data_IF_655746134195
#
_entry.id   IF_655746134195
#
_cell.length_a   1.000
_cell.length_b   1.000
_cell.length_c   1.000
_cell.angle_alpha   90.00
_cell.angle_beta   90.00
_cell.angle_gamma   90.00
#
_symmetry.space_group_name_H-M   'P 1'
#
loop_
_entity.id
_entity.type
_entity.pdbx_description
1 polymer ?
#
# COMPACT_ATOMS: atom_id res chain seq x y z
N UNK A 1 26.82 -54.54 59.94
CA UNK A 1 25.25 -54.43 59.44
C UNK A 1 25.79 -52.69 58.75
N UNK A 2 25.33 -52.77 57.87
CA UNK A 2 25.49 -51.55 57.30
C UNK A 2 23.90 -50.92 56.70
N UNK A 3 23.54 -49.98 56.79
CA UNK A 3 22.00 -49.15 56.54
C UNK A 3 22.00 -49.05 55.43
N UNK A 4 21.31 -49.27 54.28
CA UNK A 4 20.87 -48.36 53.23
C UNK A 4 20.33 -47.33 53.55
N UNK A 5 20.58 -46.34 53.48
CA UNK A 5 19.26 -44.92 53.10
C UNK A 5 19.02 -45.23 51.43
N UNK A 6 17.28 -45.54 51.07
CA UNK A 6 16.90 -45.07 50.15
C UNK A 6 16.66 -43.69 49.88
N UNK A 7 16.84 -42.64 49.17
CA UNK A 7 17.20 -41.35 48.86
C UNK A 7 15.97 -41.99 47.19
N UNK A 8 14.45 -41.11 47.99
CA UNK A 8 13.29 -40.87 47.03
C UNK A 8 13.69 -39.75 46.36
N UNK A 9 14.15 -39.97 44.70
CA UNK A 9 14.07 -38.82 44.35
C UNK A 9 12.43 -38.48 43.70
N UNK A 10 11.66 -37.09 44.13
CA UNK A 10 10.60 -36.77 43.45
C UNK A 10 10.61 -36.15 42.35
N UNK A 11 10.75 -36.49 41.17
CA UNK A 11 10.84 -36.07 39.87
C UNK A 11 9.44 -34.93 39.28
N UNK A 12 9.86 -33.78 39.93
CA UNK A 12 8.49 -33.04 39.60
C UNK A 12 8.57 -32.55 38.06
N UNK A 13 7.65 -33.28 37.13
CA UNK A 13 7.57 -32.42 35.70
C UNK A 13 6.97 -31.33 35.36
N UNK A 14 7.92 -30.06 35.56
CA UNK A 14 7.12 -28.85 35.24
C UNK A 14 6.80 -29.12 34.02
N UNK A 15 5.11 -28.94 33.90
CA UNK A 15 4.79 -29.07 32.45
C UNK A 15 4.66 -27.88 32.11
N UNK A 16 5.42 -26.75 31.34
CA UNK A 16 5.38 -25.66 30.69
C UNK A 16 3.99 -25.21 29.70
N UNK A 17 2.81 -24.95 30.31
CA UNK A 17 1.69 -25.22 29.29
C UNK A 17 2.15 -23.59 28.36
N UNK A 18 2.61 -23.33 27.04
CA UNK A 18 2.58 -22.17 26.40
C UNK A 18 0.79 -22.38 26.31
N UNK A 19 0.22 -21.21 26.90
CA UNK A 19 -0.54 -20.96 26.44
C UNK A 19 -0.68 -20.14 25.13
N UNK A 20 -0.71 -20.13 23.62
CA UNK A 20 -1.17 -19.92 22.41
C UNK A 20 -2.02 -18.87 22.49
N UNK A 21 -2.23 -17.43 22.96
CA UNK A 21 -2.93 -16.19 22.84
C UNK A 21 -3.24 -16.55 21.52
N UNK A 22 -4.95 -16.63 20.92
CA UNK A 22 -5.18 -16.15 19.55
C UNK A 22 -4.79 -15.23 19.21
N UNK A 23 -3.63 -14.97 18.16
CA UNK A 23 -4.07 -13.42 17.90
C UNK A 23 -5.65 -13.03 17.34
N UNK A 24 -5.44 -11.30 17.90
CA UNK A 24 -6.93 -11.38 17.89
C UNK A 24 -7.16 -10.63 16.45
N UNK A 25 -7.93 -11.23 15.82
CA UNK A 25 -8.52 -10.44 14.99
C UNK A 25 -8.67 -8.97 14.75
N UNK A 26 -8.69 -8.55 13.68
CA UNK A 26 -8.96 -7.00 13.61
C UNK A 26 -10.67 -7.18 13.44
N UNK A 27 -11.68 -6.49 14.44
CA UNK A 27 -13.07 -6.38 14.45
C UNK A 27 -13.41 -5.85 12.94
N UNK A 28 -14.40 -6.95 12.29
CA UNK A 28 -14.44 -6.93 10.79
C UNK A 28 -14.98 -5.29 10.43
N UNK A 29 -15.64 -4.76 11.36
CA UNK A 29 -16.15 -3.04 11.17
C UNK A 29 -15.09 -2.17 11.43
N UNK A 30 -13.67 -2.48 11.40
CA UNK A 30 -12.51 -1.78 11.46
C UNK A 30 -11.36 -2.04 10.03
N UNK A 31 -11.60 -3.24 9.29
CA UNK A 31 -11.44 -3.88 8.04
C UNK A 31 -12.17 -3.18 7.10
N UNK A 32 -14.01 -2.76 6.98
CA UNK A 32 -14.39 -2.26 6.44
C UNK A 32 -14.31 -0.64 5.94
N UNK A 33 -13.87 0.02 7.78
CA UNK A 33 -13.83 1.53 7.53
C UNK A 33 -11.92 1.71 7.04
N UNK A 34 -11.03 0.90 7.02
CA UNK A 34 -9.96 0.79 6.36
C UNK A 34 -9.87 0.59 5.00
N UNK A 35 -10.72 -0.28 4.35
CA UNK A 35 -11.14 -0.09 3.25
C UNK A 35 -11.53 0.72 2.63
N UNK A 36 -12.46 1.31 3.22
CA UNK A 36 -13.23 3.05 3.09
C UNK A 36 -12.31 4.12 2.59
N UNK A 37 -11.20 4.13 3.70
CA UNK A 37 -9.75 5.46 3.82
C UNK A 37 -9.10 4.81 2.15
N UNK A 38 -8.75 3.23 2.10
CA UNK A 38 -8.17 3.52 0.51
C UNK A 38 -9.18 3.53 -0.30
N UNK A 39 -10.24 3.57 -0.55
CA UNK A 39 -11.23 3.79 -2.00
C UNK A 39 -11.29 5.52 -1.72
N UNK A 40 -11.08 6.31 -1.07
CA UNK A 40 -10.55 7.33 -0.73
C UNK A 40 -9.54 8.33 -1.92
N UNK A 41 -8.51 7.03 -1.70
CA UNK A 41 -7.53 7.77 -2.28
C UNK A 41 -8.07 7.45 -3.81
N UNK A 42 -8.49 7.01 -4.01
CA UNK A 42 -8.80 6.61 -5.79
C UNK A 42 -9.66 7.54 -6.06
N UNK A 43 -11.03 7.41 -5.29
CA UNK A 43 -11.73 7.98 -5.72
C UNK A 43 -12.02 9.57 -5.29
N UNK A 44 -11.26 9.83 -4.54
CA UNK A 44 -11.06 11.38 -4.70
C UNK A 44 -9.97 11.95 -4.40
N UNK A 45 -8.96 11.83 -4.75
CA UNK A 45 -7.45 12.44 -4.89
C UNK A 45 -7.07 11.93 -6.48
N UNK A 46 -7.03 10.69 -6.84
CA UNK A 46 -6.88 10.66 -7.98
C UNK A 46 -8.29 11.11 -9.18
N UNK A 47 -9.19 10.33 -8.87
CA UNK A 47 -9.99 10.09 -10.16
C UNK A 47 -11.16 11.75 -9.90
N UNK A 48 -11.44 12.59 -8.79
CA UNK A 48 -12.16 13.93 -8.52
C UNK A 48 -10.64 14.81 -8.43
N UNK A 49 -9.23 14.64 -8.21
CA UNK A 49 -8.30 15.73 -8.32
C UNK A 49 -8.84 16.13 -6.77
N UNK A 50 -8.89 16.22 -5.64
CA UNK A 50 -9.19 16.76 -4.56
C UNK A 50 -8.11 16.16 -3.66
N UNK A 51 -6.68 17.07 -4.09
CA UNK A 51 -5.59 16.46 -3.20
C UNK A 51 -5.68 16.99 -1.69
N UNK A 52 -6.74 17.98 -1.80
CA UNK A 52 -6.59 18.34 0.11
C UNK A 52 -7.09 17.10 0.81
N UNK A 53 -8.14 16.11 0.33
CA UNK A 53 -8.22 14.76 1.02
C UNK A 53 -7.08 14.29 1.48
N UNK A 54 -5.93 14.54 0.85
CA UNK A 54 -4.58 13.62 1.92
C UNK A 54 -4.90 14.51 2.86
N UNK A 55 -4.62 15.49 3.66
CA UNK A 55 -4.56 15.99 4.75
C UNK A 55 -5.33 15.36 5.44
N UNK A 56 -6.29 14.62 5.09
CA UNK A 56 -7.21 14.25 6.47
C UNK A 56 -7.07 12.53 6.43
N UNK A 57 -6.30 12.43 5.17
CA UNK A 57 -6.27 10.52 5.33
C UNK A 57 -5.15 9.80 5.50
N UNK A 58 -4.41 10.60 5.56
CA UNK A 58 -2.33 10.38 5.48
C UNK A 58 -2.09 10.90 6.85
N UNK A 59 -1.59 10.14 7.48
CA UNK A 59 -0.80 10.57 8.92
C UNK A 59 0.16 11.68 8.32
N UNK A 60 -0.13 12.41 9.33
CA UNK A 60 1.59 13.49 9.31
C UNK A 60 3.12 13.18 8.80
N UNK A 61 3.27 11.80 9.49
CA UNK A 61 4.12 11.37 9.66
C UNK A 61 4.29 10.00 8.65
N UNK A 62 3.43 10.03 7.43
CA UNK A 62 3.51 8.85 6.44
C UNK A 62 4.98 8.91 5.75
N UNK A 63 4.65 7.82 5.52
CA UNK A 63 6.16 6.89 4.60
C UNK A 63 5.67 6.66 3.12
N UNK A 64 5.69 7.01 1.94
CA UNK A 64 5.62 5.88 0.65
C UNK A 64 7.47 5.01 1.20
N UNK A 65 6.72 3.78 0.93
CA UNK A 65 8.42 3.27 0.77
C UNK A 65 8.56 3.04 -0.70
N UNK A 66 9.94 3.44 -1.46
CA UNK A 66 9.76 3.69 -3.06
C UNK A 66 11.06 2.37 -2.97
N UNK A 67 11.18 1.95 -4.07
CA UNK A 67 12.27 1.04 -4.28
C UNK A 67 13.78 1.88 -4.02
N UNK A 68 13.79 2.71 -4.23
CA UNK A 68 15.30 3.71 -4.76
C UNK A 68 15.61 4.31 -2.88
N UNK A 69 14.46 5.03 -2.11
CA UNK A 69 14.39 5.60 -1.03
C UNK A 69 12.57 5.52 -0.69
N UNK A 70 12.68 6.36 0.49
CA UNK A 70 11.23 6.66 1.39
C UNK A 70 10.53 7.95 0.85
N UNK A 71 9.58 8.11 0.56
CA UNK A 71 8.90 9.53 0.32
C UNK A 71 7.78 10.11 1.56
N UNK A 72 8.23 11.13 2.12
CA UNK A 72 7.33 11.53 2.71
C UNK A 72 5.83 12.47 2.42
N UNK A 73 4.61 12.83 2.88
CA UNK A 73 3.80 12.76 2.55
C UNK A 73 3.75 14.31 1.46
N UNK A 74 4.12 14.89 1.99
CA UNK A 74 4.47 16.01 1.11
C UNK A 74 5.17 15.33 -0.92
N UNK A 75 5.91 14.60 -0.76
CA UNK A 75 6.58 14.31 -1.73
C UNK A 75 5.38 13.62 -2.62
N UNK A 76 4.90 12.87 -2.31
CA UNK A 76 3.70 11.76 -2.43
C UNK A 76 2.36 12.62 -2.95
N UNK A 77 1.94 13.18 -2.13
CA UNK A 77 1.15 14.51 -2.63
C UNK A 77 1.49 15.50 -4.25
N UNK A 78 2.70 15.68 -4.26
CA UNK A 78 3.01 16.43 -5.22
C UNK A 78 3.17 15.18 -6.46
N UNK A 79 3.77 14.43 -6.86
CA UNK A 79 3.70 13.25 -7.22
C UNK A 79 2.13 12.86 -7.65
N UNK A 80 0.77 12.75 -7.03
CA UNK A 80 -0.35 13.22 -7.08
C UNK A 80 -0.75 13.90 -7.93
N UNK A 81 -0.28 14.90 -7.65
CA UNK A 81 -0.81 16.30 -8.51
C UNK A 81 -0.19 16.09 -10.02
N UNK A 82 1.15 15.56 -10.11
CA UNK A 82 2.03 15.24 -11.15
C UNK A 82 1.37 14.54 -12.00
N UNK A 83 1.15 13.44 -11.27
CA UNK A 83 0.34 12.71 -12.21
C UNK A 83 -1.06 13.02 -13.28
N UNK A 84 -1.95 13.87 -12.20
CA UNK A 84 -3.32 14.32 -12.65
C UNK A 84 -2.86 15.55 -13.87
N UNK A 85 -1.88 16.10 -13.66
CA UNK A 85 -0.99 16.92 -14.72
C UNK A 85 -0.73 16.74 -16.23
N UNK A 86 0.17 15.26 -15.56
CA UNK A 86 0.32 14.25 -17.59
C UNK A 86 -0.98 13.70 -17.53
N UNK A 87 -1.60 13.46 -17.38
CA UNK A 87 -2.87 12.43 -17.42
C UNK A 87 -4.68 13.12 -17.04
N UNK A 88 -4.78 14.54 -17.36
CA UNK A 88 -5.59 15.34 -17.18
C UNK A 88 -6.90 14.29 -16.93
N UNK A 89 -7.12 12.78 -17.84
CA UNK A 89 -8.58 12.31 -17.84
C UNK A 89 -8.21 10.90 -16.85
N UNK A 90 -7.04 10.66 -16.39
CA UNK A 90 -6.39 9.91 -15.89
C UNK A 90 -7.97 9.00 -14.80
N UNK A 91 -7.88 7.80 -14.41
CA UNK A 91 -8.98 7.18 -14.22
C UNK A 91 -8.21 5.99 -13.70
N UNK A 92 -8.54 5.98 -11.84
CA UNK A 92 -7.95 4.72 -11.51
C UNK A 92 -9.37 3.67 -10.71
N UNK A 93 -9.29 2.40 -11.00
CA UNK A 93 -10.07 1.29 -10.70
C UNK A 93 -9.95 0.10 -9.71
N UNK A 94 -10.52 0.26 -8.77
CA UNK A 94 -10.35 -0.74 -7.65
C UNK A 94 -11.08 -2.19 -8.01
N UNK A 95 -10.22 -2.77 -8.94
CA UNK A 95 -10.35 -4.52 -8.99
C UNK A 95 -10.57 -5.67 -8.24
N UNK A 96 -9.89 -5.72 -6.97
CA UNK A 96 -10.09 -6.43 -5.85
C UNK A 96 -9.03 -6.28 -4.49
N UNK A 97 -10.42 -5.83 -3.35
CA UNK A 97 -9.04 -5.59 -2.15
C UNK A 97 -8.91 -6.36 -1.28
N UNK A 98 -8.06 -6.69 -0.15
CA UNK A 98 -7.96 -7.69 0.71
C UNK A 98 -7.92 -6.91 2.13
N UNK A 99 -8.69 -6.99 3.26
CA UNK A 99 -7.94 -6.03 4.38
C UNK A 99 -7.82 -7.62 5.38
N UNK A 100 -6.71 -7.09 6.30
CA UNK A 100 -6.02 -7.92 7.23
C UNK A 100 -5.38 -6.50 8.56
N UNK A 101 -5.86 -6.70 9.81
CA UNK A 101 -4.91 -5.68 10.45
C UNK A 101 -5.38 -4.46 10.57
N UNK A 102 -4.24 -4.20 10.25
CA UNK A 102 -4.20 -2.92 9.44
C UNK A 102 -3.83 -2.59 8.38
N UNK A 103 -3.37 -3.43 7.63
CA UNK A 103 -3.26 -3.29 6.23
C UNK A 103 -4.38 -3.84 5.19
N UNK A 104 -4.26 -2.77 3.72
CA UNK A 104 -5.25 -3.05 2.85
C UNK A 104 -4.68 -3.24 1.30
N UNK A 105 -4.81 -4.12 1.23
CA UNK A 105 -3.96 -4.52 -0.55
C UNK A 105 -5.27 -4.34 -1.30
N UNK A 106 -5.01 -3.20 -2.50
CA UNK A 106 -5.76 -2.91 -3.68
C UNK A 106 -5.09 -3.48 -4.79
N UNK A 107 -5.85 -4.22 -5.68
CA UNK A 107 -5.20 -4.50 -7.05
C UNK A 107 -6.42 -3.19 -8.19
N UNK A 108 -5.93 -2.34 -8.35
CA UNK A 108 -6.24 -1.69 -9.08
C UNK A 108 -5.97 -1.79 -11.31
N UNK A 109 -6.89 -1.58 -11.71
CA UNK A 109 -6.49 -0.61 -12.66
C UNK A 109 -6.21 0.86 -13.27
N UNK A 110 -5.33 1.44 -14.43
CA UNK A 110 -5.54 2.57 -14.22
C UNK A 110 -5.49 2.80 -15.96
N UNK A 111 -6.21 4.19 -16.57
CA UNK A 111 -6.50 4.53 -17.73
C UNK A 111 -5.98 6.13 -17.85
N UNK A 112 -5.37 6.32 -19.11
CA UNK A 112 -5.52 7.49 -19.21
C UNK A 112 -4.61 8.15 -20.43
N UNK A 113 -4.83 9.40 -20.67
CA UNK A 113 -4.01 10.02 -22.15
C UNK A 113 -3.26 10.94 -22.06
N UNK A 114 -1.72 10.80 -21.78
CA UNK A 114 -1.06 11.46 -21.67
C UNK A 114 -0.96 13.05 -22.51
N UNK A 115 -1.84 13.97 -22.28
CA UNK A 115 -1.62 15.34 -22.93
C UNK A 115 -0.92 16.44 -22.09
N UNK A 116 -0.51 15.82 -20.79
CA UNK A 116 0.12 16.95 -20.31
C UNK A 116 1.62 16.81 -19.71
N UNK A 117 2.61 17.49 -19.72
CA UNK A 117 3.65 17.19 -18.53
C UNK A 117 4.07 17.10 -17.23
N UNK A 118 4.62 16.17 -16.57
CA UNK A 118 4.13 16.19 -15.15
C UNK A 118 4.96 15.05 -14.19
N UNK A 119 4.94 14.35 -13.50
CA UNK A 119 6.97 13.48 -12.84
C UNK A 119 7.90 13.36 -13.63
N UNK A 120 8.27 14.45 -14.29
CA UNK A 120 9.17 14.16 -15.43
C UNK A 120 8.54 13.60 -16.86
N UNK A 121 7.26 13.29 -16.67
CA UNK A 121 6.88 13.14 -18.39
C UNK A 121 6.82 13.77 -19.44
N UNK A 122 7.22 13.73 -20.39
CA UNK A 122 6.67 15.04 -21.65
C UNK A 122 5.21 14.75 -22.20
N UNK A 123 4.58 15.50 -22.67
CA UNK A 123 3.14 15.25 -23.47
C UNK A 123 3.32 14.46 -24.78
N UNK A 124 3.24 13.52 -24.98
CA UNK A 124 3.55 12.44 -25.90
C UNK A 124 1.69 12.11 -26.65
N UNK A 125 0.62 12.69 -26.18
CA UNK A 125 -0.40 12.36 -26.81
C UNK A 125 -0.83 11.07 -27.03
N UNK A 126 -0.18 10.30 -25.98
CA UNK A 126 -0.89 8.98 -26.18
C UNK A 126 -1.43 7.95 -24.92
N UNK A 127 -2.22 6.98 -25.41
CA UNK A 127 -3.17 6.50 -24.38
C UNK A 127 -1.88 5.36 -23.41
N UNK A 128 -2.43 5.11 -22.41
CA UNK A 128 -1.93 4.07 -21.47
C UNK A 128 -3.24 3.38 -20.94
N UNK A 129 -2.88 1.65 -20.10
CA UNK A 129 -3.94 1.12 -19.82
C UNK A 129 -2.81 -0.17 -18.93
N UNK A 130 -3.40 0.23 -17.97
CA UNK A 130 -1.96 -0.52 -16.80
C UNK A 130 -2.76 -1.02 -15.73
N UNK A 131 -2.03 -2.07 -14.61
CA UNK A 131 -2.47 -2.69 -13.57
C UNK A 131 -1.42 -2.11 -12.57
N UNK A 132 -1.60 -1.91 -11.03
CA UNK A 132 -0.98 -1.56 -10.27
C UNK A 132 -1.31 -2.66 -9.10
N UNK A 133 -0.27 -2.74 -7.67
CA UNK A 133 -0.79 -2.85 -6.54
C UNK A 133 -0.49 -2.05 -5.15
N UNK A 134 -1.44 -1.66 -4.55
CA UNK A 134 -0.69 -0.94 -3.61
C UNK A 134 -1.06 -1.66 -2.29
N UNK A 135 -0.36 -1.50 -1.19
CA UNK A 135 -0.64 -2.11 0.23
C UNK A 135 -0.25 -0.49 0.81
N UNK A 136 -1.84 0.06 1.67
CA UNK A 136 -1.21 0.68 2.58
C UNK A 136 -1.46 -0.42 4.48
N UNK A 137 -0.64 0.34 5.34
CA UNK A 137 -0.98 0.64 6.43
C UNK A 137 -1.73 1.75 7.12
N UNK A 138 -2.70 1.57 7.67
CA UNK A 138 -3.76 2.30 8.09
C UNK A 138 -4.24 2.17 9.30
N UNK A 139 -3.82 3.05 10.35
CA UNK A 139 -3.40 3.72 12.14
C UNK A 139 -4.81 4.84 12.18
N UNK A 140 -5.69 4.34 13.19
CA UNK A 140 -6.78 5.36 13.84
C UNK A 140 -7.55 5.96 12.44
N UNK A 141 -7.70 5.07 11.52
CA UNK A 141 -8.25 6.04 10.35
C UNK A 141 -7.70 6.49 9.31
N UNK A 142 -5.88 6.62 9.68
CA UNK A 142 -4.86 7.44 8.61
C UNK A 142 -4.28 6.51 7.95
N UNK A 143 -3.61 6.78 6.72
CA UNK A 143 -2.61 5.99 6.12
C UNK A 143 -1.49 6.32 7.07
N UNK A 144 -1.09 5.34 7.45
CA UNK A 144 1.00 6.08 8.02
C UNK A 144 1.82 5.33 7.08
N UNK A 145 1.71 4.33 6.26
CA UNK A 145 2.55 3.77 5.28
C UNK A 145 2.05 3.28 4.02
N UNK A 146 3.01 3.32 3.12
CA UNK A 146 2.55 2.51 1.33
C UNK A 146 3.60 1.92 0.74
N UNK A 147 3.33 1.04 0.10
CA UNK A 147 4.05 0.21 -0.78
C UNK A 147 3.36 0.00 -1.90
N UNK A 148 3.81 0.49 -3.03
CA UNK A 148 3.25 0.41 -4.74
C UNK A 148 4.36 0.20 -5.42
N UNK A 149 3.52 -1.33 -6.49
CA UNK A 149 4.24 -1.61 -7.80
C UNK A 149 3.25 -1.51 -8.91
N UNK A 150 4.03 -1.57 -9.73
CA UNK A 150 3.10 -1.36 -10.94
C UNK A 150 4.06 -1.62 -12.24
N UNK A 151 3.35 -1.99 -13.77
CA UNK A 151 4.19 -2.25 -15.05
C UNK A 151 4.88 -1.25 -15.59
N UNK A 152 6.01 -0.53 -14.83
CA UNK A 152 6.63 0.32 -15.30
C UNK A 152 7.41 0.16 -16.74
N UNK A 153 7.74 -1.07 -17.58
CA UNK A 153 8.35 -1.49 -18.68
C UNK A 153 7.26 -1.46 -19.52
N UNK A 154 6.01 -1.54 -19.24
CA UNK A 154 4.93 -1.39 -20.32
C UNK A 154 3.98 0.08 -20.39
N UNK A 155 4.14 0.56 -19.09
CA UNK A 155 3.61 2.20 -19.07
C UNK A 155 4.52 2.61 -19.96
N UNK A 156 6.20 2.85 -19.92
CA UNK A 156 6.85 3.29 -20.59
C UNK A 156 7.00 2.98 -21.84
N UNK A 157 6.29 1.57 -22.16
CA UNK A 157 6.45 1.52 -23.69
C UNK A 157 5.08 1.86 -24.48
N UNK A 158 4.05 1.95 -23.55
CA UNK A 158 2.62 2.57 -24.04
C UNK A 158 2.93 4.43 -24.35
N UNK A 159 3.76 4.43 -23.62
CA UNK A 159 4.11 6.06 -23.68
C UNK A 159 5.09 6.60 -24.70
N UNK A 160 6.11 5.29 -25.20
CA UNK A 160 6.84 5.47 -26.66
C UNK A 160 8.27 5.71 -26.19
N UNK A 161 8.31 5.73 -24.98
CA UNK A 161 9.49 6.54 -24.15
C UNK A 161 10.71 5.44 -23.66
N UNK A 162 10.55 4.10 -24.28
CA UNK A 162 11.23 3.08 -24.36
C UNK A 162 12.55 3.48 -25.53
N UNK A 163 13.94 3.16 -24.56
CA UNK A 163 15.52 3.35 -25.91
C UNK A 163 14.98 2.02 -26.93
N UNK A 164 15.44 2.87 -28.33
CA UNK A 164 15.15 1.77 -29.61
C UNK A 164 15.74 0.80 -29.20
N UNK A 165 16.94 0.53 -28.37
CA UNK A 165 17.67 -1.35 -27.88
C UNK A 165 16.14 -2.20 -26.85
N UNK A 166 15.50 -1.37 -26.53
CA UNK A 166 14.73 -2.29 -25.66
C UNK A 166 12.97 -2.07 -26.77
N UNK A 167 12.98 -2.10 -27.55
CA UNK A 167 11.98 -2.13 -28.75
C UNK A 167 11.92 -3.62 -29.02
#
# INVERSE_FOLDING_TARGET
MAKLRRYSVFLTLLSLVFAVLPASAAPRNDLEKNKAVAHRVFDEIFNQGRFEVADEIYARNFVNHGIHRDAGLKEDQDAARGWKLAFPDLRMTVLKEIAEGDLVTVLYSVTGTNTGEGNGLPATGRKIEGRGITIWRIVNGQITEEWSEFDQLRFMKELGLLPESVK
#
